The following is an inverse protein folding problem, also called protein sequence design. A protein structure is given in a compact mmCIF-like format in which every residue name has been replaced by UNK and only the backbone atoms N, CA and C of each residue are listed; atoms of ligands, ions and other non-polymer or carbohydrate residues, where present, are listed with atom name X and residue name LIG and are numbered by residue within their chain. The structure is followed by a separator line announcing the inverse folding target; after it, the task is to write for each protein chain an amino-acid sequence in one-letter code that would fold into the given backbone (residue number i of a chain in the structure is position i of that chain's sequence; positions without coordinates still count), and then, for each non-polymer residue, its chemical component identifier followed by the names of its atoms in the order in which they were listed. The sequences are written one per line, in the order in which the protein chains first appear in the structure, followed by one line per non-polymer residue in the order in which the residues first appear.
data_IF_218519373354
#
_entry.id   IF_218519373354
#
_cell.length_a   1.000
_cell.length_b   1.000
_cell.length_c   1.000
_cell.angle_alpha   90.00
_cell.angle_beta   90.00
_cell.angle_gamma   90.00
#
_symmetry.space_group_name_H-M   'P 1'
#
loop_
_entity.id
_entity.type
_entity.pdbx_description
1 polymer ?
#
# COMPACT_ATOMS: atom_id res chain seq x y z
N UNK A 1 -59.73 19.92 11.10
CA UNK A 1 -59.18 19.03 10.25
C UNK A 1 -58.71 19.56 9.19
N UNK A 2 -57.94 20.29 8.62
CA UNK A 2 -57.08 20.70 7.84
C UNK A 2 -55.65 21.30 7.31
N UNK A 3 -54.88 20.37 8.61
CA UNK A 3 -53.41 21.08 8.37
C UNK A 3 -52.75 19.65 8.17
N UNK A 4 -53.60 18.37 8.09
CA UNK A 4 -52.63 17.16 8.47
C UNK A 4 -52.42 16.45 6.97
N UNK A 5 -53.44 17.48 5.86
CA UNK A 5 -53.20 16.92 4.68
C UNK A 5 -52.22 17.42 3.56
N UNK A 6 -51.33 18.62 4.68
CA UNK A 6 -50.15 19.52 3.65
C UNK A 6 -49.07 18.62 3.79
N UNK A 7 -49.14 18.06 5.04
CA UNK A 7 -47.97 17.41 5.55
C UNK A 7 -46.88 16.09 4.70
N UNK A 8 -48.42 15.32 4.18
CA UNK A 8 -47.94 13.80 3.86
C UNK A 8 -47.47 14.43 1.90
N UNK A 9 -47.37 15.12 1.42
CA UNK A 9 -47.06 15.51 0.40
C UNK A 9 -45.80 16.05 -0.10
N UNK A 10 -45.15 16.22 1.22
CA UNK A 10 -43.58 16.76 1.07
C UNK A 10 -42.64 15.41 1.75
N UNK A 11 -43.14 14.38 1.73
CA UNK A 11 -42.55 12.79 1.96
C UNK A 11 -42.75 11.45 1.33
N UNK A 12 -42.95 12.17 0.19
CA UNK A 12 -42.53 11.08 -0.97
C UNK A 12 -40.84 10.93 -1.44
N UNK A 13 -40.31 9.93 -0.80
CA UNK A 13 -38.97 10.36 -1.82
C UNK A 13 -39.14 9.72 -3.41
N UNK A 14 -38.93 10.57 -4.11
CA UNK A 14 -38.77 10.40 -5.27
C UNK A 14 -37.79 9.52 -5.28
N UNK A 15 -38.56 8.25 -5.73
CA UNK A 15 -37.60 7.32 -6.55
C UNK A 15 -37.09 7.89 -7.86
N UNK A 16 -35.98 8.53 -7.39
CA UNK A 16 -35.12 8.86 -9.05
C UNK A 16 -34.97 7.16 -9.25
N UNK A 17 -35.59 6.65 -10.13
CA UNK A 17 -35.40 5.90 -11.22
C UNK A 17 -33.72 6.26 -11.69
N UNK A 18 -32.93 5.58 -10.90
CA UNK A 18 -31.96 5.28 -11.44
C UNK A 18 -31.69 4.37 -13.09
N UNK A 19 -31.74 5.50 -13.72
CA UNK A 19 -32.16 5.23 -15.15
C UNK A 19 -30.67 4.06 -15.65
N UNK A 20 -30.57 2.81 -16.09
CA UNK A 20 -29.48 2.39 -16.49
C UNK A 20 -28.86 3.58 -17.41
N UNK A 21 -27.78 4.38 -16.51
CA UNK A 21 -27.09 4.72 -17.22
C UNK A 21 -26.71 4.21 -18.74
N UNK A 22 -27.18 4.87 -20.15
CA UNK A 22 -26.72 4.02 -21.70
C UNK A 22 -25.15 4.28 -21.70
N UNK A 23 -24.45 3.07 -21.25
CA UNK A 23 -23.01 2.72 -21.60
C UNK A 23 -22.68 2.10 -22.98
N UNK A 24 -22.18 3.11 -23.46
CA UNK A 24 -21.57 3.03 -24.91
C UNK A 24 -20.82 1.69 -25.13
N UNK A 25 -20.87 0.68 -25.85
CA UNK A 25 -19.93 -0.54 -25.84
C UNK A 25 -18.80 0.02 -26.68
N UNK A 26 -17.67 0.95 -26.37
CA UNK A 26 -16.81 1.18 -27.64
C UNK A 26 -15.22 0.55 -27.54
N UNK A 27 -14.99 -0.60 -27.29
CA UNK A 27 -13.98 -1.33 -27.39
C UNK A 27 -14.27 -1.81 -29.03
N UNK A 28 -14.70 -1.74 -29.74
CA UNK A 28 -14.25 -1.89 -31.11
C UNK A 28 -14.55 -0.44 -31.77
N UNK A 29 -14.44 0.59 -31.00
CA UNK A 29 -14.26 1.97 -31.45
C UNK A 29 -12.93 2.43 -31.62
N UNK A 30 -12.45 3.29 -32.15
CA UNK A 30 -11.69 4.11 -32.59
C UNK A 30 -10.84 4.43 -31.30
N UNK A 31 -11.73 5.43 -30.65
CA UNK A 31 -11.53 5.88 -29.42
C UNK A 31 -11.25 5.18 -28.44
N UNK A 32 -11.77 4.03 -28.36
CA UNK A 32 -11.65 2.78 -27.07
C UNK A 32 -10.13 1.92 -27.76
N UNK A 33 -9.81 2.12 -28.91
CA UNK A 33 -8.50 1.85 -29.21
C UNK A 33 -7.45 2.70 -28.80
N UNK A 34 -7.31 4.02 -29.08
CA UNK A 34 -6.75 5.14 -28.48
C UNK A 34 -6.47 4.95 -27.08
N UNK A 35 -7.80 5.03 -26.44
CA UNK A 35 -7.11 5.10 -24.64
C UNK A 35 -6.65 3.62 -24.19
N UNK A 36 -6.72 2.68 -25.26
CA UNK A 36 -5.77 1.27 -24.90
C UNK A 36 -4.57 1.62 -24.98
N UNK A 37 -4.14 2.42 -26.04
CA UNK A 37 -2.80 2.79 -26.55
C UNK A 37 -2.03 3.62 -25.74
N UNK A 38 -2.95 4.28 -25.52
CA UNK A 38 -2.58 5.85 -24.16
C UNK A 38 -1.84 5.24 -22.85
N UNK A 39 -3.11 4.26 -22.64
CA UNK A 39 -2.88 3.40 -20.75
C UNK A 39 -1.37 2.69 -21.43
N UNK A 40 -1.42 1.72 -22.47
CA UNK A 40 -0.21 0.60 -22.77
C UNK A 40 0.98 1.89 -22.23
N UNK A 41 1.24 2.65 -23.40
CA UNK A 41 2.52 3.61 -23.72
C UNK A 41 2.92 4.34 -22.07
N UNK A 42 1.93 4.93 -21.53
CA UNK A 42 1.66 5.59 -20.24
C UNK A 42 2.47 4.17 -19.03
N UNK A 43 1.93 3.23 -19.10
CA UNK A 43 2.21 2.17 -18.39
C UNK A 43 3.56 1.89 -18.80
N UNK A 44 4.62 1.31 -19.89
CA UNK A 44 5.56 1.33 -20.66
C UNK A 44 6.29 2.24 -20.01
N UNK A 45 5.67 3.51 -19.74
CA UNK A 45 6.53 4.46 -19.19
C UNK A 45 6.50 4.46 -17.52
N UNK A 46 5.95 3.93 -17.06
CA UNK A 46 5.51 3.54 -15.46
C UNK A 46 6.83 2.62 -15.29
N UNK A 47 6.71 1.47 -16.34
CA UNK A 47 7.86 0.16 -15.70
C UNK A 47 9.36 0.74 -16.39
N UNK A 48 9.05 1.60 -17.05
CA UNK A 48 10.76 2.21 -17.18
C UNK A 48 11.07 3.67 -16.21
N UNK A 49 10.45 3.52 -15.61
CA UNK A 49 11.10 4.51 -14.18
C UNK A 49 12.51 4.58 -13.90
N UNK A 50 12.86 3.12 -13.66
CA UNK A 50 14.54 3.03 -13.38
C UNK A 50 15.51 3.52 -14.23
N UNK A 51 15.06 3.45 -15.36
CA UNK A 51 16.16 3.47 -16.46
C UNK A 51 15.73 5.26 -16.90
N UNK A 52 14.32 6.01 -17.09
CA UNK A 52 14.44 7.15 -17.30
C UNK A 52 14.36 8.44 -16.14
N UNK A 53 14.53 7.55 -15.28
CA UNK A 53 14.13 8.80 -13.52
C UNK A 53 12.33 9.29 -14.19
N UNK A 54 12.00 9.04 -14.93
CA UNK A 54 10.75 9.63 -15.04
C UNK A 54 9.55 9.39 -13.75
N UNK A 55 9.05 9.96 -12.96
CA UNK A 55 8.44 9.60 -11.76
C UNK A 55 7.10 8.93 -12.23
N UNK A 56 6.72 8.15 -11.63
CA UNK A 56 5.41 7.25 -12.07
C UNK A 56 4.18 7.65 -12.19
N UNK A 57 3.56 8.96 -11.30
CA UNK A 57 2.49 9.69 -11.54
C UNK A 57 2.48 10.32 -12.17
N UNK A 58 3.62 11.07 -13.16
CA UNK A 58 3.90 11.84 -14.34
C UNK A 58 3.21 11.18 -15.91
N UNK A 59 3.34 9.99 -16.50
CA UNK A 59 2.64 9.63 -17.22
C UNK A 59 0.90 9.57 -16.86
N UNK A 60 1.14 8.41 -16.08
CA UNK A 60 -0.53 8.23 -15.60
C UNK A 60 -1.53 9.16 -15.28
N UNK A 61 -0.87 9.95 -14.82
CA UNK A 61 -1.69 11.50 -14.98
C UNK A 61 -1.98 12.15 -16.07
N UNK A 62 -1.30 12.12 -17.05
CA UNK A 62 -1.21 12.75 -18.32
C UNK A 62 -2.50 11.70 -19.17
N UNK A 63 -2.02 10.78 -19.26
CA UNK A 63 -3.17 9.13 -19.53
C UNK A 63 -4.38 9.26 -19.42
N UNK A 64 -4.55 9.79 -18.14
CA UNK A 64 -6.00 9.62 -17.42
C UNK A 64 -6.90 11.06 -17.83
N UNK A 65 -5.82 12.17 -18.21
CA UNK A 65 -6.60 13.35 -18.48
C UNK A 65 -7.21 13.11 -20.04
N UNK A 66 -6.01 12.59 -20.80
CA UNK A 66 -6.40 12.18 -22.40
C UNK A 66 -7.74 10.97 -22.77
N UNK A 67 -7.52 9.91 -21.54
CA UNK A 67 -8.55 8.84 -22.04
C UNK A 67 -9.87 9.93 -21.47
N UNK A 68 -10.34 10.13 -20.69
CA UNK A 68 -11.37 10.58 -19.90
C UNK A 68 -11.96 11.94 -21.04
N UNK A 69 -10.70 12.92 -21.79
CA UNK A 69 -11.52 14.06 -23.14
C UNK A 69 -11.56 13.11 -23.86
N UNK A 70 -10.84 11.80 -24.34
CA UNK A 70 -11.41 11.22 -25.20
C UNK A 70 -13.19 10.67 -25.28
N UNK A 71 -12.94 10.22 -24.15
CA UNK A 71 -15.12 9.60 -23.51
C UNK A 71 -15.68 10.73 -23.36
N UNK A 72 -15.44 11.90 -23.29
CA UNK A 72 -16.24 13.09 -22.76
C UNK A 72 -16.56 13.56 -24.34
N UNK A 73 -15.46 13.42 -25.16
CA UNK A 73 -15.64 13.92 -26.50
C UNK A 73 -16.52 13.32 -27.45
N UNK A 74 -16.88 11.52 -27.06
CA UNK A 74 -17.60 11.10 -27.96
C UNK A 74 -18.70 10.91 -27.15
N UNK A 75 -18.97 10.90 -25.48
CA UNK A 75 -20.43 10.75 -25.05
C UNK A 75 -21.29 12.37 -25.07
N UNK A 76 -20.49 13.50 -25.55
CA UNK A 76 -21.24 14.61 -25.60
C UNK A 76 -21.55 14.44 -27.25
N UNK A 77 -20.95 14.16 -28.07
CA UNK A 77 -21.41 13.61 -29.49
C UNK A 77 -22.79 12.84 -29.68
N UNK A 78 -22.80 12.03 -28.65
CA UNK A 78 -24.01 11.39 -28.24
C UNK A 78 -25.23 11.81 -27.89
N UNK A 79 -24.97 12.69 -26.88
CA UNK A 79 -26.04 13.99 -25.94
C UNK A 79 -26.39 12.96 -24.87
N UNK A 80 -25.32 12.34 -24.38
CA UNK A 80 -25.36 11.90 -22.72
C UNK A 80 -24.03 11.49 -22.35
N UNK A 81 -23.39 13.40 -22.23
CA UNK A 81 -22.28 13.61 -21.64
C UNK A 81 -22.20 13.34 -20.34
N UNK A 82 -23.86 13.45 -19.37
CA UNK A 82 -24.05 13.00 -18.38
C UNK A 82 -23.52 11.89 -17.39
N UNK A 83 -23.47 10.55 -18.30
CA UNK A 83 -23.16 9.41 -18.07
C UNK A 83 -21.90 9.16 -18.02
N UNK A 84 -20.60 9.91 -18.95
CA UNK A 84 -19.17 9.97 -18.36
C UNK A 84 -18.83 11.07 -17.10
N UNK A 85 -19.65 12.10 -17.17
CA UNK A 85 -19.22 12.84 -15.69
C UNK A 85 -19.44 12.30 -14.72
N UNK A 86 -20.78 11.38 -14.77
CA UNK A 86 -21.16 10.49 -13.32
C UNK A 86 -20.05 9.46 -13.31
N UNK A 87 -19.67 8.62 -13.90
CA UNK A 87 -18.56 8.15 -13.93
C UNK A 87 -17.33 8.30 -13.30
N UNK A 88 -16.86 9.48 -14.08
CA UNK A 88 -15.58 9.99 -13.78
C UNK A 88 -15.59 9.94 -11.82
N UNK A 89 -16.89 11.14 -11.77
CA UNK A 89 -17.01 11.54 -10.41
C UNK A 89 -16.87 9.84 -9.53
N UNK A 90 -17.53 9.50 -9.51
CA UNK A 90 -17.67 8.17 -9.10
C UNK A 90 -16.09 7.54 -9.25
N UNK A 91 -15.23 7.58 -9.66
CA UNK A 91 -13.98 7.08 -9.54
C UNK A 91 -13.34 7.80 -8.63
N UNK A 92 -13.71 9.56 -8.75
CA UNK A 92 -12.68 10.01 -7.98
C UNK A 92 -13.28 10.23 -6.96
N UNK A 93 -14.30 9.95 -6.56
CA UNK A 93 -15.02 9.82 -5.16
C UNK A 93 -14.17 8.51 -4.10
N UNK A 94 -14.12 7.08 -4.96
CA UNK A 94 -13.15 6.44 -4.32
C UNK A 94 -11.66 6.19 -4.64
N UNK A 95 -11.09 7.52 -5.33
CA UNK A 95 -9.25 7.58 -5.34
C UNK A 95 -9.55 9.07 -3.91
N UNK A 96 -10.78 9.68 -3.47
CA UNK A 96 -10.55 10.51 -2.60
C UNK A 96 -10.79 9.90 -1.21
N UNK A 97 -11.35 8.84 -1.42
CA UNK A 97 -11.72 8.11 0.41
C UNK A 97 -9.98 7.48 0.44
N UNK A 98 -9.44 6.95 -0.81
CA UNK A 98 -8.43 6.17 -0.54
C UNK A 98 -7.43 7.49 -0.17
N UNK A 99 -7.46 8.67 -1.12
CA UNK A 99 -6.27 9.55 -0.57
C UNK A 99 -6.36 10.01 0.95
N UNK A 100 -7.52 10.40 1.38
CA UNK A 100 -7.73 10.68 2.56
C UNK A 100 -7.45 9.36 4.06
N UNK A 101 -7.01 8.26 3.81
CA UNK A 101 -7.09 7.31 4.10
C UNK A 101 -5.32 7.35 4.53
N UNK A 102 -4.85 7.40 3.33
CA UNK A 102 -3.56 7.06 3.07
C UNK A 102 -2.66 8.20 3.73
N UNK A 103 -3.36 9.60 3.27
CA UNK A 103 -2.63 10.84 4.14
C UNK A 103 -2.73 10.53 5.56
N UNK A 104 -3.66 10.17 5.82
CA UNK A 104 -3.59 9.82 7.87
C UNK A 104 -2.70 9.40 7.99
N UNK A 105 -2.66 7.92 7.49
CA UNK A 105 -1.73 6.78 7.42
C UNK A 105 -0.46 7.33 7.31
N UNK A 106 0.19 7.95 6.64
CA UNK A 106 1.66 8.62 6.14
C UNK A 106 1.86 9.70 7.25
N UNK A 107 1.04 10.17 7.58
CA UNK A 107 1.21 11.51 8.09
C UNK A 107 1.88 10.96 9.68
N UNK A 108 0.75 9.60 10.16
CA UNK A 108 1.27 9.19 11.63
C UNK A 108 2.83 8.70 11.71
N UNK A 109 3.57 7.85 10.35
CA UNK A 109 4.34 6.96 10.27
C UNK A 109 5.06 8.34 10.31
N UNK A 110 5.51 9.62 9.32
CA UNK A 110 6.25 10.79 9.48
C UNK A 110 6.38 11.09 10.58
N UNK A 111 5.17 11.25 11.03
CA UNK A 111 5.16 11.91 12.57
C UNK A 111 5.81 10.73 13.77
N UNK A 112 6.20 9.52 13.35
CA UNK A 112 7.20 8.94 14.38
C UNK A 112 8.16 9.00 13.92
N UNK A 113 8.75 8.76 12.47
CA UNK A 113 10.20 9.23 12.00
C UNK A 113 10.60 10.48 12.70
N UNK A 114 10.01 11.83 12.42
CA UNK A 114 10.53 12.52 13.44
C UNK A 114 10.66 12.67 14.56
N UNK A 115 10.28 11.87 15.38
CA UNK A 115 10.53 11.26 17.17
C UNK A 115 11.12 10.35 16.80
N UNK A 116 12.19 10.00 15.86
CA UNK A 116 13.44 9.33 15.96
C UNK A 116 12.62 7.83 16.41
N UNK A 117 11.33 7.24 16.40
CA UNK A 117 10.78 5.83 17.16
C UNK A 117 11.58 5.31 15.89
N UNK A 118 11.47 4.74 14.91
CA UNK A 118 12.92 4.10 14.18
C UNK A 118 13.74 3.76 14.22
N UNK A 119 14.60 5.13 14.48
CA UNK A 119 16.28 5.31 14.86
C UNK A 119 16.23 4.51 16.18
N UNK A 120 15.46 5.24 16.81
CA UNK A 120 15.45 4.21 18.29
C UNK A 120 15.39 2.70 18.17
N UNK A 121 14.59 2.49 17.15
CA UNK A 121 14.49 0.86 17.03
C UNK A 121 16.34 0.14 16.32
N UNK A 122 16.28 0.69 15.04
CA UNK A 122 17.74 0.81 14.55
C UNK A 122 19.09 0.61 15.83
N UNK A 123 18.97 1.72 16.50
CA UNK A 123 20.01 1.69 17.69
C UNK A 123 19.97 0.74 18.93
N UNK A 124 18.62 -0.28 18.67
CA UNK A 124 18.67 -0.81 20.07
C UNK A 124 19.23 -2.37 19.25
N UNK A 125 18.60 -2.54 17.64
CA UNK A 125 19.14 -3.91 16.98
C UNK A 125 20.69 -3.57 16.95
N UNK A 126 20.90 -2.55 16.56
CA UNK A 126 22.48 -2.54 16.60
C UNK A 126 23.67 -2.36 17.93
N UNK A 127 22.81 -2.41 19.06
CA UNK A 127 23.35 -2.81 20.35
C UNK A 127 23.75 -4.17 20.94
N UNK A 128 22.65 -5.05 20.42
CA UNK A 128 22.71 -6.61 20.23
C UNK A 128 24.04 -7.33 19.85
N UNK A 129 24.51 -6.70 19.10
CA UNK A 129 26.08 -7.38 18.19
C UNK A 129 25.44 -8.52 17.52
N UNK A 130 24.22 -8.78 16.94
CA UNK A 130 23.75 -9.79 16.45
C UNK A 130 24.60 -10.58 15.59
N UNK A 131 25.19 -12.06 15.01
CA UNK A 131 25.44 -12.54 14.04
C UNK A 131 24.85 -12.13 12.42
N UNK A 132 25.07 -11.84 11.25
CA UNK A 132 24.49 -11.93 10.38
C UNK A 132 23.76 -12.99 10.46
N UNK A 133 23.16 -14.08 10.65
CA UNK A 133 22.27 -14.90 10.65
C UNK A 133 20.79 -14.37 11.65
N UNK A 134 21.32 -13.70 12.81
CA UNK A 134 20.37 -13.57 13.43
C UNK A 134 20.04 -12.42 13.17
N UNK A 135 20.52 -11.23 12.88
CA UNK A 135 20.71 -10.01 12.20
C UNK A 135 19.61 -10.11 10.97
N UNK A 136 19.63 -11.12 10.35
CA UNK A 136 18.94 -11.26 8.90
C UNK A 136 16.90 -12.10 9.07
N UNK A 137 17.43 -12.83 10.30
CA UNK A 137 16.39 -13.50 10.87
C UNK A 137 15.62 -11.91 11.55
N UNK A 138 15.99 -11.52 12.56
CA UNK A 138 15.47 -10.42 12.94
C UNK A 138 14.98 -8.93 12.19
N UNK A 139 15.43 -8.78 11.05
CA UNK A 139 14.75 -7.67 10.28
C UNK A 139 14.08 -8.09 9.11
N UNK A 140 13.55 -9.03 9.06
CA UNK A 140 12.87 -10.23 8.42
C UNK A 140 11.75 -10.46 9.12
N UNK A 141 12.19 -10.59 10.16
CA UNK A 141 10.91 -10.94 11.52
C UNK A 141 10.15 -9.17 12.18
N UNK A 142 10.85 -8.50 11.91
CA UNK A 142 10.02 -7.19 12.67
C UNK A 142 9.48 -6.55 11.10
N UNK A 143 10.58 -7.17 10.24
CA UNK A 143 9.40 -6.58 8.77
C UNK A 143 8.39 -7.14 8.71
N UNK A 144 8.00 -8.36 8.70
CA UNK A 144 6.60 -9.07 8.59
C UNK A 144 5.65 -8.93 9.67
N UNK A 145 5.68 -8.54 11.02
CA UNK A 145 5.11 -7.95 11.56
C UNK A 145 5.01 -6.75 11.95
N UNK A 146 5.78 -5.37 11.68
CA UNK A 146 5.70 -4.16 11.40
C UNK A 146 5.00 -3.90 10.26
N UNK A 147 4.82 -4.43 8.89
CA UNK A 147 4.42 -4.04 8.01
C UNK A 147 2.69 -4.21 7.85
N UNK A 148 1.93 -4.87 8.94
CA UNK A 148 0.54 -5.34 8.89
C UNK A 148 0.06 -3.69 9.46
N UNK A 149 0.42 -2.59 9.75
CA UNK A 149 0.65 -1.59 10.33
C UNK A 149 1.23 -0.38 10.37
N UNK A 150 1.96 -0.55 9.52
CA UNK A 150 3.13 0.62 8.79
C UNK A 150 3.57 0.81 7.50
N UNK A 151 2.46 -0.25 6.79
CA UNK A 151 2.40 -0.39 5.09
C UNK A 151 3.93 -1.16 4.75
N UNK A 152 4.22 -1.86 3.49
CA UNK A 152 5.15 -2.72 2.88
C UNK A 152 5.92 -1.60 2.97
N UNK A 153 6.36 -0.62 2.22
CA UNK A 153 6.92 0.59 1.68
C UNK A 153 8.05 0.78 3.16
N UNK A 154 7.49 1.11 3.56
CA UNK A 154 7.69 2.46 5.13
C UNK A 154 8.38 1.40 5.83
N UNK A 155 7.91 -0.01 6.25
CA UNK A 155 8.57 -0.95 6.80
C UNK A 155 10.34 -1.53 6.06
N UNK A 156 9.89 -1.61 4.38
CA UNK A 156 11.23 -1.81 4.02
C UNK A 156 12.40 -1.05 3.99
N UNK A 157 11.98 -0.05 3.73
CA UNK A 157 13.12 1.41 4.08
C UNK A 157 13.62 1.22 5.33
N UNK A 158 12.34 0.89 6.31
CA UNK A 158 12.94 1.24 8.06
C UNK A 158 13.99 0.11 8.00
N UNK A 159 13.74 -0.94 7.67
CA UNK A 159 14.58 -2.33 7.74
C UNK A 159 16.06 -2.44 7.18
N UNK A 160 15.59 -1.98 6.20
CA UNK A 160 16.99 -1.35 5.16
C UNK A 160 17.63 -0.86 5.62
N UNK A 161 17.45 0.56 6.41
CA UNK A 161 18.42 1.73 6.84
C UNK A 161 18.95 0.64 7.90
N UNK A 162 18.10 -0.22 8.92
CA UNK A 162 19.09 -1.19 10.12
C UNK A 162 19.88 -1.97 9.88
N UNK A 163 19.82 -2.81 8.46
CA UNK A 163 20.45 -3.52 7.76
C UNK A 163 21.83 -2.73 7.25
N UNK A 164 22.00 -1.49 6.56
CA UNK A 164 22.90 -1.19 5.69
C UNK A 164 23.90 -0.18 6.98
N UNK A 165 23.16 -0.13 8.48
CA UNK A 165 23.96 0.58 9.51
C UNK A 165 24.94 -0.27 10.26
N UNK A 166 24.79 -1.69 9.97
CA UNK A 166 25.08 -2.79 10.44
C UNK A 166 26.17 -3.62 9.70
N UNK A 167 25.38 -4.23 8.76
CA UNK A 167 26.00 -4.67 7.65
C UNK A 167 26.60 -4.74 6.57
N UNK A 168 26.95 -2.81 6.40
CA UNK A 168 27.19 -2.20 4.93
C UNK A 168 28.66 -2.69 3.97
N UNK A 169 29.12 -3.58 5.04
CA UNK A 169 30.51 -4.03 4.45
C UNK A 169 30.40 -5.21 3.82
N UNK A 170 29.61 -5.97 3.50
CA UNK A 170 29.35 -7.07 3.39
C UNK A 170 28.24 -6.91 2.53
N UNK A 171 28.38 -6.77 0.69
CA UNK A 171 27.58 -6.66 -0.54
C UNK A 171 26.41 -8.00 -0.47
N UNK A 172 27.30 -9.51 0.19
CA UNK A 172 26.71 -10.68 -0.38
C UNK A 172 25.30 -10.57 0.49
N UNK A 173 25.59 -10.30 2.54
CA UNK A 173 24.52 -10.02 3.40
C UNK A 173 23.24 -8.82 3.06
N UNK A 174 23.79 -7.83 2.34
CA UNK A 174 22.97 -6.91 2.05
C UNK A 174 22.09 -7.33 1.28
N UNK A 175 22.28 -7.72 0.13
CA UNK A 175 21.21 -8.02 -0.97
C UNK A 175 20.52 -9.05 -0.88
N UNK A 176 20.72 -10.10 0.10
CA UNK A 176 20.12 -11.10 0.89
C UNK A 176 19.39 -10.64 2.12
N UNK A 177 19.64 -9.46 3.17
CA UNK A 177 18.75 -8.86 3.45
C UNK A 177 17.68 -8.32 3.17
N UNK A 178 17.97 -7.38 2.22
CA UNK A 178 17.34 -6.59 1.31
C UNK A 178 16.20 -7.51 0.59
N UNK A 179 16.24 -8.65 0.24
CA UNK A 179 15.39 -9.84 -0.42
C UNK A 179 14.68 -10.06 0.40
N UNK A 180 15.35 -10.85 1.61
CA UNK A 180 14.33 -11.04 3.15
C UNK A 180 13.19 -9.84 3.78
N UNK A 181 13.99 -8.76 3.55
CA UNK A 181 12.99 -7.64 4.07
C UNK A 181 11.92 -7.47 2.90
N UNK A 182 11.98 -7.29 1.82
CA UNK A 182 10.84 -7.18 0.59
C UNK A 182 10.27 -8.23 0.67
N UNK A 183 10.36 -9.87 0.81
CA UNK A 183 9.39 -10.93 0.88
C UNK A 183 8.71 -10.87 2.04
N UNK A 184 9.27 -10.42 3.08
CA UNK A 184 8.77 -10.15 4.15
C UNK A 184 7.71 -9.22 4.72
N UNK A 185 8.18 -8.04 3.99
CA UNK A 185 7.45 -6.84 4.38
C UNK A 185 6.04 -7.02 3.35
N UNK A 186 6.19 -7.55 1.86
CA UNK A 186 4.60 -7.59 1.49
C UNK A 186 3.89 -8.82 2.02
N UNK A 187 4.75 -10.03 2.12
CA UNK A 187 4.01 -11.01 2.67
C UNK A 187 3.36 -10.66 4.55
N UNK A 188 4.00 -9.48 5.07
CA UNK A 188 3.36 -9.39 6.26
C UNK A 188 2.50 -7.90 5.57
N UNK A 189 2.08 -7.54 5.09
CA UNK A 189 1.08 -6.33 4.59
C UNK A 189 -0.25 -7.13 4.22
N UNK A 190 -0.18 -8.44 3.67
CA UNK A 190 -0.84 -9.48 2.84
C UNK A 190 -2.34 -9.95 3.90
N UNK A 191 -1.77 -9.62 5.13
CA UNK A 191 -2.76 -10.27 6.16
C UNK A 191 -3.48 -9.28 7.03
N UNK A 192 -3.39 -7.88 6.73
CA UNK A 192 -3.80 -6.71 7.26
C UNK A 192 -4.16 -5.78 6.55
N UNK A 193 -5.61 -5.08 6.66
CA UNK A 193 -6.08 -3.80 5.64
C UNK A 193 -4.74 -2.65 5.44
N UNK A 194 -4.15 -2.10 6.67
CA UNK A 194 -3.45 -1.45 7.25
C UNK A 194 -2.13 -1.86 6.47
N UNK A 195 -2.03 -2.93 5.83
CA UNK A 195 -0.55 -3.47 5.66
C UNK A 195 0.21 -3.57 4.21
N UNK A 196 -0.97 -2.92 3.27
CA UNK A 196 -1.43 -3.14 1.91
C UNK A 196 -2.04 -2.22 1.20
N UNK A 197 -2.06 -1.06 0.54
CA UNK A 197 -3.15 -0.65 -0.11
C UNK A 197 -3.97 -1.86 -0.90
N UNK A 198 -3.41 -3.06 -1.52
CA UNK A 198 -4.27 -3.81 -1.85
C UNK A 198 -5.01 -4.52 -1.29
N UNK A 199 -5.03 -4.97 0.29
CA UNK A 199 -5.71 -5.12 1.24
C UNK A 199 -6.84 -3.95 1.53
N UNK A 200 -6.19 -3.02 2.00
CA UNK A 200 -6.81 -1.79 2.34
C UNK A 200 -8.56 -1.70 0.89
N UNK A 201 -8.12 -1.75 -0.23
CA UNK A 201 -9.11 -1.38 -1.12
C UNK A 201 -10.30 -2.68 -1.02
N UNK A 202 -9.56 -4.15 -0.61
CA UNK A 202 -10.92 -5.33 -0.96
C UNK A 202 -11.56 -4.87 0.36
N UNK A 203 -11.03 -3.91 1.42
CA UNK A 203 -11.86 -4.03 2.47
C UNK A 203 -12.93 -2.70 2.56
N UNK A 204 -12.55 -1.49 1.57
CA UNK A 204 -13.07 -0.62 1.98
C UNK A 204 -14.48 -1.05 0.66
N UNK A 205 -14.09 -1.92 0.12
CA UNK A 205 -15.07 -2.30 -1.05
C UNK A 205 -16.08 -3.72 -0.66
N UNK A 206 -16.01 -3.19 1.08
CA UNK A 206 -16.75 -4.58 1.78
C UNK A 206 -16.55 -5.73 0.81
N UNK A 207 -15.53 -6.48 0.43
CA UNK A 207 -15.04 -7.87 -0.33
C UNK A 207 -15.16 -8.79 0.67
N UNK A 208 -13.92 -8.38 2.05
CA UNK A 208 -13.85 -8.92 2.94
C UNK A 208 -14.09 -8.06 4.33
N UNK A 209 -13.97 -8.83 5.26
CA UNK A 209 -14.48 -8.46 6.40
C UNK A 209 -12.88 -8.11 7.00
N UNK A 210 -12.85 -7.38 8.04
CA UNK A 210 -11.36 -6.80 8.74
C UNK A 210 -10.90 -8.43 9.30
N UNK A 211 -11.64 -9.00 10.15
CA UNK A 211 -10.96 -10.31 11.33
C UNK A 211 -11.14 -11.45 9.91
N UNK A 212 -11.62 -11.35 8.94
CA UNK A 212 -11.44 -12.43 8.26
C UNK A 212 -10.46 -12.43 7.11
N UNK A 213 -9.34 -11.49 6.95
CA UNK A 213 -7.76 -10.84 6.64
C UNK A 213 -6.33 -11.66 7.63
N UNK A 214 -7.22 -11.70 8.84
CA UNK A 214 -6.48 -13.06 9.71
C UNK A 214 -6.12 -13.87 9.32
N UNK A 215 -6.82 -15.08 8.54
CA UNK A 215 -6.81 -16.25 7.50
C UNK A 215 -5.63 -16.29 6.85
N UNK A 216 -5.15 -14.86 6.14
CA UNK A 216 -4.30 -14.79 5.57
C UNK A 216 -2.80 -15.45 6.55
N UNK A 217 -2.87 -14.83 7.60
CA UNK A 217 -1.55 -15.21 8.48
C UNK A 217 -0.38 -16.31 8.48
N UNK A 218 -1.25 -17.61 8.32
CA UNK A 218 -1.00 -19.13 7.67
C UNK A 218 -0.15 -18.51 6.66
N UNK A 219 -0.90 -18.45 5.62
CA UNK A 219 -0.14 -18.59 3.94
C UNK A 219 0.67 -17.32 4.22
N UNK A 220 0.58 -16.06 4.58
CA UNK A 220 1.60 -15.06 4.58
C UNK A 220 3.02 -15.45 5.40
N UNK A 221 3.28 -16.08 6.61
CA UNK A 221 4.22 -16.66 7.00
C UNK A 221 4.94 -17.95 6.27
N UNK A 222 4.59 -18.27 5.62
CA UNK A 222 4.92 -19.72 4.81
C UNK A 222 5.34 -18.87 3.69
N UNK A 223 4.88 -18.06 3.08
CA UNK A 223 5.33 -16.71 1.92
C UNK A 223 6.77 -16.46 2.36
N UNK A 224 6.94 -15.83 3.51
CA UNK A 224 7.91 -15.26 4.47
C UNK A 224 9.20 -16.19 4.16
N UNK A 225 8.76 -17.10 5.23
CA UNK A 225 9.76 -18.35 6.09
C UNK A 225 10.43 -19.06 4.94
N UNK A 226 9.83 -19.89 4.05
CA UNK A 226 10.44 -20.48 3.38
C UNK A 226 11.53 -19.92 2.69
N UNK A 227 11.32 -18.94 1.39
CA UNK A 227 12.55 -18.41 1.04
C UNK A 227 13.95 -17.58 1.87
N UNK A 228 13.31 -17.39 3.85
CA UNK A 228 14.72 -16.72 4.30
C UNK A 228 15.23 -18.18 4.73
N UNK A 229 14.61 -19.67 4.39
CA UNK A 229 15.03 -20.36 5.28
C UNK A 229 16.49 -21.20 4.34
N UNK A 230 15.91 -20.98 2.60
CA UNK A 230 16.62 -21.15 1.60
C UNK A 230 17.91 -20.07 1.97
N UNK A 231 17.72 -18.48 2.15
CA UNK A 231 18.38 -17.83 1.98
C UNK A 231 19.57 -17.90 3.43
N UNK A 232 19.11 -18.64 4.06
CA UNK A 232 20.01 -18.64 5.32
C UNK A 232 20.92 -19.44 4.98
N UNK A 233 20.83 -20.45 4.42
CA UNK A 233 22.31 -21.69 4.05
C UNK A 233 23.53 -20.31 3.21
N UNK A 234 22.69 -19.52 2.61
CA UNK A 234 23.67 -18.59 1.85
C UNK A 234 24.75 -17.63 2.91
N UNK A 235 24.31 -17.15 3.72
CA UNK A 235 24.42 -15.83 4.42
C UNK A 235 26.40 -16.30 4.75
N UNK A 236 26.68 -15.62 4.87
CA UNK A 236 28.12 -15.05 5.53
C UNK A 236 28.21 -15.58 7.05
N UNK A 237 29.15 -16.34 7.46
CA UNK A 237 29.61 -16.31 8.71
C UNK A 237 30.12 -15.24 9.25
N UNK A 238 29.96 -15.01 10.82
CA UNK A 238 30.71 -13.88 11.68
C UNK A 238 29.16 -13.23 12.20
N UNK A 239 30.09 -12.09 12.81
CA UNK A 239 29.45 -10.92 13.55
C UNK A 239 29.79 -9.88 12.92
N UNK A 240 28.98 -8.81 12.19
CA UNK A 240 29.09 -7.37 11.80
C UNK A 240 29.71 -6.41 12.83
N UNK A 241 30.51 -5.60 12.37
CA UNK A 241 31.48 -4.46 13.05
C UNK A 241 30.44 -3.71 13.34
N UNK A 242 29.20 -3.39 13.83
CA UNK A 242 28.64 -2.29 13.75
C UNK A 242 28.97 -1.05 14.98
N UNK A 243 28.99 0.09 14.80
CA UNK A 243 29.24 1.41 15.79
C UNK A 243 28.29 1.83 16.10
N UNK A 244 28.01 1.99 17.25
CA UNK A 244 26.71 2.06 17.99
C UNK A 244 26.16 3.51 18.28
N UNK A 245 25.17 3.99 17.93
CA UNK A 245 24.81 5.43 17.76
C UNK A 245 23.71 5.15 18.81
N UNK A 246 23.87 6.40 20.32
CA UNK A 246 23.04 5.99 21.32
C UNK A 246 21.86 7.04 20.86
N UNK A 247 20.98 6.43 19.78
CA UNK A 247 19.87 7.29 19.29
C UNK A 247 18.36 6.90 20.42
N UNK A 248 18.10 8.19 20.68
CA UNK A 248 17.19 7.94 21.58
C UNK A 248 15.92 8.92 20.94
N UNK A 249 14.59 7.74 21.29
CA UNK A 249 12.98 8.70 21.08
C UNK A 249 13.19 9.65 21.59
N UNK A 250 12.50 10.52 20.70
CA UNK A 250 12.35 11.88 21.28
C UNK A 250 11.01 11.72 22.00
N UNK A 251 10.42 12.84 22.93
CA UNK A 251 9.60 13.07 23.70
C UNK A 251 8.35 12.88 23.00
N UNK A 252 7.33 11.97 22.82
CA UNK A 252 5.94 12.01 22.55
C UNK A 252 6.05 10.85 21.44
N UNK A 253 7.14 10.35 20.77
CA UNK A 253 7.02 9.03 20.13
C UNK A 253 6.59 7.78 20.17
N UNK A 254 6.25 7.01 22.05
CA UNK A 254 5.53 6.26 22.44
C UNK A 254 3.81 6.39 22.11
N UNK A 255 3.78 7.71 22.92
CA UNK A 255 2.36 8.47 22.51
C UNK A 255 1.93 8.41 20.99
N UNK A 256 2.58 8.79 20.53
CA UNK A 256 1.76 8.70 19.26
C UNK A 256 1.94 7.61 18.26
N UNK A 257 2.68 6.68 19.11
CA UNK A 257 2.42 4.95 18.58
C UNK A 257 0.73 4.64 18.74
N UNK A 258 0.75 5.10 20.57
CA UNK A 258 -0.21 4.42 20.73
C UNK A 258 -1.84 5.28 20.21
N UNK A 259 -1.76 6.34 19.76
CA UNK A 259 -2.26 7.15 18.76
C UNK A 259 -2.86 6.59 17.58
N UNK A 260 -1.36 6.00 17.26
CA UNK A 260 -2.14 5.07 15.66
C UNK A 260 -2.77 4.19 16.01
N UNK A 261 -2.05 3.41 16.88
CA UNK A 261 -3.16 2.19 17.26
C UNK A 261 -4.51 2.23 17.77
N UNK A 262 -4.75 3.60 18.66
CA UNK A 262 -5.94 4.22 18.66
C UNK A 262 -6.79 4.16 17.57
N UNK A 263 -5.92 4.83 16.52
CA UNK A 263 -6.67 5.37 14.95
C UNK A 263 -7.50 4.25 14.22
N UNK A 264 -6.73 3.04 14.17
CA UNK A 264 -6.77 2.13 13.81
C UNK A 264 -7.79 0.83 14.45
N UNK A 265 -7.73 1.40 15.40
CA UNK A 265 -9.16 0.62 16.40
C UNK A 265 -10.13 1.43 15.81
N UNK A 266 -10.64 2.80 16.08
CA UNK A 266 -11.34 3.96 16.05
C UNK A 266 -12.04 3.42 14.43
N UNK A 267 -11.42 3.24 13.68
CA UNK A 267 -11.25 3.37 12.16
C UNK A 267 -12.07 1.64 11.74
N UNK A 268 -11.62 0.90 12.55
CA UNK A 268 -12.52 -0.76 12.50
C UNK A 268 -13.67 -0.72 13.20
N UNK A 269 -13.45 -0.13 14.59
CA UNK A 269 -15.07 0.78 14.75
C UNK A 269 -15.96 0.60 14.41
N UNK A 270 -15.59 2.42 13.78
CA UNK A 270 -16.47 2.63 12.90
C UNK A 270 -17.06 2.09 11.57
N UNK A 271 -15.97 1.50 10.85
CA UNK A 271 -16.41 0.73 9.99
C UNK A 271 -17.26 -0.61 10.06
N UNK A 272 -17.21 -1.13 11.23
CA UNK A 272 -18.22 -2.77 11.36
C UNK A 272 -19.23 -2.55 12.40
N UNK A 273 -18.86 -1.50 13.01
CA UNK A 273 -20.25 -1.27 13.68
C UNK A 273 -21.16 -0.05 13.35
N UNK A 274 -20.90 0.93 13.19
CA UNK A 274 -21.49 2.08 12.48
C UNK A 274 -21.60 2.04 10.36
N UNK A 275 -21.02 0.77 9.92
CA UNK A 275 -20.50 0.72 8.81
C UNK A 275 -19.93 2.15 8.29
N UNK A 276 -19.19 2.88 8.81
CA UNK A 276 -18.94 3.70 8.06
C UNK A 276 -17.56 3.62 7.19
N UNK A 277 -17.38 4.54 6.34
CA UNK A 277 -16.04 4.20 5.04
C UNK A 277 -14.80 4.52 5.80
N UNK A 278 -14.13 3.50 5.67
CA UNK A 278 -12.46 3.31 6.60
C UNK A 278 -11.88 4.81 6.91
N UNK A 279 -11.66 5.39 5.57
CA UNK A 279 -11.51 7.14 5.71
C UNK A 279 -11.71 8.04 6.97
N UNK A 280 -13.21 7.77 6.90
CA UNK A 280 -13.72 8.85 7.96
C UNK A 280 -12.94 8.33 9.77
N UNK A 281 -12.63 7.12 10.00
CA UNK A 281 -11.99 6.63 11.25
C UNK A 281 -10.55 7.42 11.27
N UNK A 282 -10.02 6.91 10.00
CA UNK A 282 -8.60 7.59 9.49
C UNK A 282 -8.14 8.88 10.09
N UNK A 283 -9.21 10.06 9.46
CA UNK A 283 -9.14 11.35 9.65
C UNK A 283 -9.31 12.15 11.17
N UNK A 284 -10.75 10.79 11.85
CA UNK A 284 -10.87 11.31 13.01
C UNK A 284 -9.35 11.10 13.84
N UNK A 285 -8.72 10.12 13.76
CA UNK A 285 -7.01 9.59 14.24
C UNK A 285 -6.60 10.91 13.87
N UNK A 286 -6.20 11.47 12.73
CA UNK A 286 -5.82 12.43 12.47
C UNK A 286 -5.95 13.55 13.28
N UNK A 287 -7.05 14.37 13.76
CA UNK A 287 -7.34 15.24 15.00
C UNK A 287 -6.79 14.73 16.15
N UNK A 288 -6.53 13.22 16.43
CA UNK A 288 -6.14 12.81 17.70
C UNK A 288 -4.78 13.29 18.00
N UNK A 289 -4.05 13.40 16.44
CA UNK A 289 -2.46 13.69 16.00
C UNK A 289 -2.06 15.07 16.27
N UNK A 290 -3.35 16.04 15.29
CA UNK A 290 -3.14 17.57 15.90
C UNK A 290 -3.13 17.72 16.85
N UNK A 291 -4.22 17.31 18.17
CA UNK A 291 -4.49 17.79 19.63
C UNK A 291 -3.14 17.26 20.19
N UNK A 292 -2.89 16.45 20.08
CA UNK A 292 -1.39 16.01 20.79
C UNK A 292 -0.55 16.79 19.46
N UNK A 293 0.19 16.93 18.90
CA UNK A 293 0.85 17.84 18.58
C UNK A 293 1.02 19.51 18.91
N UNK A 294 -0.70 19.95 19.36
CA UNK A 294 -0.73 21.19 19.68
C UNK A 294 -0.35 21.08 21.38
N UNK A 295 -0.79 20.13 22.33
CA UNK A 295 0.13 19.72 23.24
C UNK A 295 1.79 19.71 23.20
N UNK A 296 1.97 19.11 22.22
CA UNK A 296 3.27 19.10 22.40
C UNK A 296 4.03 20.32 22.22
N UNK A 297 3.25 21.31 21.35
CA UNK A 297 3.69 22.66 20.98
C UNK A 297 3.69 23.46 22.26
N UNK A 298 2.67 23.32 23.01
CA UNK A 298 2.98 24.30 24.47
C UNK A 298 3.78 23.88 25.65
N UNK A 299 3.87 22.71 25.26
CA UNK A 299 4.61 21.72 26.43
C UNK A 299 6.56 22.18 26.22
N UNK A 300 6.70 22.69 24.75
CA UNK A 300 8.35 22.58 24.51
C UNK A 300 8.86 22.95 25.04
N UNK A 301 8.87 23.92 25.99
CA UNK A 301 9.43 24.22 27.49
C UNK A 301 10.36 23.06 27.86
N UNK A 302 9.48 22.23 28.29
CA UNK A 302 9.79 20.98 29.09
C UNK A 302 11.38 20.06 28.19
N UNK A 303 11.41 20.25 26.93
CA UNK A 303 12.18 19.61 26.47
C UNK A 303 13.81 20.21 26.46
N UNK A 304 13.99 21.51 27.16
CA UNK A 304 15.39 22.34 27.53
C UNK A 304 15.42 20.89 28.41
N UNK A 305 16.80 20.13 28.55
CA UNK A 305 17.60 19.98 29.40
C UNK A 305 18.45 20.32 29.40
N UNK A 306 19.12 21.15 31.16
CA UNK A 306 20.32 21.78 30.55
C UNK A 306 21.41 20.66 30.28
N UNK A 307 22.25 20.51 29.78
CA UNK A 307 23.61 19.63 29.22
C UNK A 307 24.62 20.79 30.28
N UNK A 308 25.01 20.34 31.84
CA UNK A 308 25.60 20.41 32.45
C UNK A 308 27.42 19.78 31.74
N UNK A 309 28.16 20.93 31.74
CA UNK A 309 28.96 20.95 31.03
C UNK A 309 29.30 21.57 29.61
N UNK A 310 30.09 22.22 29.88
CA UNK A 310 31.44 23.01 28.80
C UNK A 310 30.51 23.90 27.34
N UNK A 311 31.06 24.87 27.57
CA UNK A 311 30.60 26.39 26.54
C UNK A 311 29.11 26.48 26.11
N UNK A 312 28.43 27.45 26.43
CA UNK A 312 27.35 28.07 25.38
C UNK A 312 27.29 28.14 23.97
N UNK A 313 27.33 26.75 23.55
CA UNK A 313 26.35 26.74 22.08
C UNK A 313 25.36 26.33 22.16
N UNK A 314 24.21 27.07 22.43
CA UNK A 314 22.56 26.97 21.98
C UNK A 314 22.41 25.83 20.93
N UNK A 315 22.66 24.68 21.19
CA UNK A 315 22.63 23.09 20.57
C UNK A 315 21.14 23.30 20.00
N UNK A 316 20.79 24.02 18.49
CA UNK A 316 20.04 24.37 17.63
C UNK A 316 18.48 24.46 18.38
N UNK A 317 17.96 25.61 18.31
CA UNK A 317 16.56 25.55 18.49
C UNK A 317 15.62 24.25 17.81
N UNK A 318 14.67 23.42 19.14
CA UNK A 318 14.19 22.99 19.27
C UNK A 318 13.06 23.40 18.64
N UNK A 319 13.04 23.08 17.15
CA UNK A 319 12.03 23.31 16.25
C UNK A 319 10.62 22.52 16.68
N UNK A 320 9.27 22.94 17.28
CA UNK A 320 8.49 22.73 17.72
C UNK A 320 7.96 21.71 16.83
N UNK A 321 7.48 20.74 17.04
CA UNK A 321 6.52 19.98 16.16
C UNK A 321 5.41 20.30 15.54
N UNK A 322 5.11 20.63 14.44
CA UNK A 322 4.47 20.86 13.46
C UNK A 322 3.75 20.04 12.83
N UNK A 323 2.20 19.68 13.10
CA UNK A 323 1.28 18.73 12.29
C UNK A 323 1.82 18.60 10.50
N UNK A 324 1.73 20.06 9.88
CA UNK A 324 2.39 20.33 8.51
C UNK A 324 3.02 19.97 8.34
N UNK A 325 4.18 19.53 8.44
CA UNK A 325 5.38 18.85 8.45
C UNK A 325 5.24 17.53 7.67
N UNK A 326 4.82 16.78 8.78
CA UNK A 326 4.50 15.36 8.31
C UNK A 326 3.54 15.03 7.18
N UNK A 327 2.50 16.28 7.10
CA UNK A 327 1.65 16.19 6.11
C UNK A 327 2.40 15.95 4.68
N UNK A 328 2.95 17.53 4.99
CA UNK A 328 3.90 17.51 3.38
C UNK A 328 4.73 16.97 2.99
N UNK A 329 5.69 16.05 4.15
CA UNK A 329 6.53 14.80 3.70
C UNK A 329 5.58 14.09 2.92
N UNK A 330 4.09 13.46 2.77
CA UNK A 330 3.59 12.47 2.66
C UNK A 330 4.09 12.11 1.12
N UNK A 331 3.83 11.12 0.71
CA UNK A 331 4.40 10.46 -0.75
C UNK A 331 3.53 10.78 -2.10
N UNK A 332 3.70 12.34 -1.82
CA UNK A 332 2.63 12.85 -3.11
C UNK A 332 2.72 12.24 -4.04
N UNK A 333 4.17 12.08 -4.97
CA UNK A 333 3.87 10.81 -6.03
C UNK A 333 3.37 9.65 -6.32
N UNK A 334 3.67 8.56 -4.96
CA UNK A 334 2.58 7.79 -5.00
C UNK A 334 0.76 8.07 -4.96
N UNK A 335 0.58 8.79 -4.17
CA UNK A 335 -0.73 9.33 -4.01
C UNK A 335 -0.79 9.83 -5.58
N UNK A 336 -0.72 10.73 -6.39
CA UNK A 336 -0.82 11.18 -7.70
C UNK A 336 -0.65 9.99 -8.45
N UNK A 337 0.22 9.02 -8.22
CA UNK A 337 0.44 7.35 -9.38
C UNK A 337 -1.08 6.90 -9.15
N UNK A 338 -1.69 6.77 -7.69
CA UNK A 338 -3.29 6.57 -7.42
C UNK A 338 -4.29 7.03 -8.45
N UNK A 339 -4.29 8.22 -8.27
CA UNK A 339 -5.11 8.82 -9.18
C UNK A 339 -5.21 8.91 -10.52
N UNK A 340 -4.02 8.52 -10.97
CA UNK A 340 -3.88 8.63 -12.68
C UNK A 340 -4.36 7.45 -12.88
N UNK A 341 -3.75 5.98 -12.05
CA UNK A 341 -4.24 4.95 -12.44
C UNK A 341 -5.39 4.67 -12.33
N UNK A 342 -6.11 4.94 -11.11
CA UNK A 342 -7.82 4.56 -10.68
C UNK A 342 -8.69 5.61 -12.02
N UNK A 343 -8.10 6.27 -12.50
CA UNK A 343 -8.59 6.89 -13.49
C UNK A 343 -8.44 6.26 -14.35
N UNK A 344 -7.63 5.92 -15.20
CA UNK A 344 -6.79 5.14 -16.41
C UNK A 344 -7.84 3.98 -16.37
N UNK A 345 -8.24 3.31 -15.25
CA UNK A 345 -8.52 1.88 -15.37
C UNK A 345 -10.20 2.21 -15.46
N UNK A 346 -10.70 2.65 -14.06
CA UNK A 346 -12.16 3.31 -14.04
C UNK A 346 -12.64 3.85 -15.42
N UNK A 347 -11.94 4.31 -16.53
CA UNK A 347 -11.80 4.95 -17.74
C UNK A 347 -11.81 3.80 -18.89
N UNK A 348 -11.43 2.50 -19.00
CA UNK A 348 -10.84 1.60 -19.86
C UNK A 348 -12.34 0.57 -19.10
N UNK A 349 -12.78 0.41 -18.27
CA UNK A 349 -14.00 -0.18 -17.73
C UNK A 349 -14.94 0.90 -18.28
N UNK A 350 -14.86 1.63 -18.13
CA UNK A 350 -15.88 2.51 -18.83
C UNK A 350 -16.40 2.46 -20.16
N UNK A 351 -15.00 2.24 -21.23
CA UNK A 351 -15.23 1.78 -22.31
C UNK A 351 -15.62 -0.16 -22.73
N UNK A 352 -15.53 -0.49 -21.63
CA UNK A 352 -16.10 -2.05 -21.94
C UNK A 352 -15.09 -3.11 -21.85
N UNK A 353 -13.61 -2.01 -21.53
CA UNK A 353 -12.48 -3.59 -21.72
C UNK A 353 -12.44 -4.41 -20.64
N UNK A 354 -12.65 -3.85 -19.14
CA UNK A 354 -12.56 -5.02 -18.30
C UNK A 354 -13.75 -6.06 -18.21
N UNK A 355 -15.08 -5.67 -18.26
CA UNK A 355 -15.75 -6.50 -18.92
C UNK A 355 -15.70 -7.57 -19.77
N UNK A 356 -14.83 -7.82 -20.84
CA UNK A 356 -14.21 -8.70 -21.61
C UNK A 356 -13.52 -9.27 -21.19
N UNK A 357 -12.25 -8.95 -20.09
CA UNK A 357 -10.96 -9.20 -19.70
C UNK A 357 -11.85 -10.40 -18.36
N UNK A 358 -12.75 -9.72 -17.91
CA UNK A 358 -13.37 -10.11 -16.65
C UNK A 358 -14.16 -12.12 -17.02
N UNK A 359 -14.93 -11.71 -18.18
CA UNK A 359 -15.08 -13.09 -18.67
C UNK A 359 -14.47 -14.28 -19.00
N UNK A 360 -13.29 -13.13 -20.01
CA UNK A 360 -12.18 -14.84 -20.09
C UNK A 360 -11.30 -15.10 -18.97
N UNK A 361 -11.26 -14.16 -17.51
CA UNK A 361 -10.43 -14.67 -16.76
C UNK A 361 -10.94 -15.51 -15.51
N UNK A 362 -12.50 -15.11 -15.15
CA UNK A 362 -13.51 -14.97 -14.13
C UNK A 362 -14.54 -16.48 -14.77
N UNK A 363 -14.81 -16.38 -16.00
CA UNK A 363 -15.86 -17.31 -16.53
C UNK A 363 -15.11 -18.45 -16.94
N UNK A 364 -13.84 -18.53 -18.06
CA UNK A 364 -13.74 -19.25 -18.99
C UNK A 364 -12.49 -19.64 -18.18
N UNK A 365 -11.38 -19.68 -16.98
CA UNK A 365 -10.12 -20.34 -16.67
C UNK A 365 -10.49 -20.37 -15.47
N UNK A 366 -11.40 -19.83 -14.84
CA UNK A 366 -12.02 -19.78 -13.52
C UNK A 366 -10.78 -19.23 -12.27
N UNK A 367 -11.89 -18.42 -10.99
CA UNK A 367 -11.22 -18.05 -10.40
C UNK A 367 -10.21 -17.68 -9.58
N UNK A 368 -9.88 -19.18 -9.17
CA UNK A 368 -8.24 -19.75 -8.50
C UNK A 368 -7.70 -19.63 -10.50
N UNK A 369 -7.59 -19.78 -11.34
CA UNK A 369 -6.35 -19.83 -12.04
C UNK A 369 -6.09 -18.17 -12.52
N UNK A 370 -7.10 -17.42 -12.27
CA UNK A 370 -7.53 -16.06 -12.51
C UNK A 370 -6.33 -15.14 -11.48
N UNK A 371 -6.74 -15.61 -10.41
CA UNK A 371 -6.27 -15.00 -8.99
C UNK A 371 -4.66 -15.43 -8.83
N UNK A 372 -4.25 -16.25 -8.95
CA UNK A 372 -2.49 -17.26 -8.78
C UNK A 372 -2.34 -16.17 -10.53
N UNK A 373 -2.47 -15.72 -11.52
CA UNK A 373 -2.09 -15.45 -12.09
C UNK A 373 -2.25 -13.83 -12.19
N UNK A 374 -3.13 -13.34 -11.53
CA UNK A 374 -2.85 -11.84 -11.15
C UNK A 374 -1.57 -11.78 -10.21
N UNK A 375 -1.09 -12.69 -9.43
CA UNK A 375 -0.01 -12.29 -8.65
C UNK A 375 1.29 -12.73 -9.38
N UNK A 376 1.09 -13.64 -9.94
CA UNK A 376 2.20 -13.59 -11.19
C UNK A 376 2.43 -12.70 -11.71
N UNK A 377 1.57 -11.74 -12.40
CA UNK A 377 1.79 -10.62 -13.02
C UNK A 377 1.83 -9.29 -12.23
N UNK A 378 1.44 -9.65 -11.10
CA UNK A 378 2.37 -8.51 -10.08
C UNK A 378 3.73 -8.33 -9.87
N UNK A 379 3.97 -9.70 -10.29
CA UNK A 379 5.87 -9.38 -9.94
C UNK A 379 6.50 -8.12 -11.43
N UNK A 380 6.15 -8.09 -12.41
CA UNK A 380 5.99 -7.04 -13.42
C UNK A 380 4.89 -5.62 -13.07
N UNK A 381 3.77 -6.23 -13.21
CA UNK A 381 2.74 -4.89 -12.68
C UNK A 381 2.70 -4.17 -11.43
N UNK A 382 2.85 -2.96 -10.92
CA UNK A 382 2.46 -2.96 -9.59
C UNK A 382 0.86 -3.50 -8.93
N UNK A 383 1.02 -3.95 -7.80
CA UNK A 383 -0.09 -4.72 -7.41
C UNK A 383 -0.80 -3.75 -7.01
N UNK A 384 -1.72 -2.43 -6.75
CA UNK A 384 -2.49 -1.78 -6.83
C UNK A 384 -3.28 -1.68 -8.46
N UNK A 385 -2.84 -1.60 -9.14
CA UNK A 385 -3.30 -1.41 -10.37
C UNK A 385 -4.33 -2.71 -11.15
N UNK A 386 -3.05 -3.57 -10.51
CA UNK A 386 -4.13 -4.72 -10.77
C UNK A 386 -5.19 -5.16 -9.52
N UNK A 387 -4.99 -5.08 -8.43
CA UNK A 387 -5.64 -4.82 -7.48
C UNK A 387 -7.38 -4.48 -7.69
N UNK A 388 -6.88 -2.96 -8.47
CA UNK A 388 -8.18 -2.05 -8.74
C UNK A 388 -9.02 -2.69 -9.88
N UNK A 389 -8.29 -3.18 -10.75
CA UNK A 389 -8.80 -3.86 -11.97
C UNK A 389 -9.60 -4.73 -11.75
N UNK A 390 -9.09 -5.61 -10.72
CA UNK A 390 -10.05 -6.21 -10.12
C UNK A 390 -11.16 -6.35 -9.35
N UNK A 391 -11.09 -5.64 -8.48
CA UNK A 391 -12.32 -5.03 -7.71
C UNK A 391 -13.41 -3.95 -8.75
N UNK A 392 -12.82 -3.62 -10.44
CA UNK A 392 -13.67 -2.81 -10.98
C UNK A 392 -14.51 -4.01 -11.86
N UNK A 393 -14.02 -5.00 -12.49
CA UNK A 393 -14.40 -6.17 -12.70
C UNK A 393 -15.28 -6.61 -12.09
N UNK A 394 -15.20 -6.30 -10.50
CA UNK A 394 -16.46 -6.92 -9.84
C UNK A 394 -16.40 -8.76 -10.15
N UNK A 395 -15.85 -9.64 -9.72
CA UNK A 395 -16.15 -10.87 -10.50
C UNK A 395 -17.22 -11.50 -9.42
N UNK A 396 -17.72 -12.25 -9.59
CA UNK A 396 -18.77 -13.17 -8.29
C UNK A 396 -17.46 -14.20 -8.11
N UNK A 397 -17.08 -14.15 -6.75
CA UNK A 397 -16.52 -15.16 -6.30
C UNK A 397 -16.36 -15.09 -4.70
N UNK A 398 -16.21 -16.25 -3.89
CA UNK A 398 -16.50 -16.68 -2.64
C UNK A 398 -15.25 -15.24 -1.73
N UNK A 399 -15.28 -15.54 -0.54
CA UNK A 399 -14.55 -14.74 0.29
C UNK A 399 -12.95 -15.29 0.15
N UNK A 400 -13.03 -16.18 -0.16
CA UNK A 400 -11.57 -17.53 0.10
C UNK A 400 -11.23 -16.80 -1.24
N UNK A 401 -11.90 -16.77 -2.52
CA UNK A 401 -11.41 -16.18 -3.65
C UNK A 401 -10.60 -14.54 -3.57
N UNK A 402 -11.59 -13.53 -2.54
CA UNK A 402 -11.01 -12.22 -2.48
C UNK A 402 -10.21 -12.34 -1.84
N UNK A 403 -9.68 -13.53 -0.90
CA UNK A 403 -8.42 -13.71 0.07
C UNK A 403 -7.06 -13.87 -0.71
N UNK A 404 -7.37 -14.91 -1.70
CA UNK A 404 -6.49 -15.56 -2.91
C UNK A 404 -6.15 -14.98 -3.21
N UNK A 405 -6.94 -13.79 -4.52
CA UNK A 405 -6.50 -12.56 -4.65
C UNK A 405 -5.36 -11.87 -4.04
N UNK A 406 -6.13 -11.51 -2.64
CA UNK A 406 -5.14 -10.15 -2.04
C UNK A 406 -3.82 -10.78 -1.99
N UNK A 407 -3.67 -12.04 -1.57
CA UNK A 407 -2.58 -12.91 -1.48
C UNK A 407 -1.81 -12.56 -2.05
N UNK A 408 -2.32 -13.20 -3.36
CA UNK A 408 -1.35 -13.62 -4.90
C UNK A 408 -0.79 -11.74 -5.01
N UNK A 409 -1.71 -10.78 -5.22
CA UNK A 409 -1.08 -9.87 -5.48
C UNK A 409 -0.67 -9.32 -4.55
N UNK A 410 -0.11 -8.97 -3.57
CA UNK A 410 0.33 -8.55 -2.41
C UNK A 410 1.56 -9.14 -2.51
N UNK A 411 1.96 -10.68 -2.15
CA UNK A 411 3.06 -11.30 -2.23
C UNK A 411 3.81 -11.56 -3.98
N UNK A 412 3.08 -11.14 -4.44
CA UNK A 412 3.60 -11.63 -6.18
C UNK A 412 4.44 -10.77 -6.67
N UNK A 413 4.54 -9.47 -5.98
CA UNK A 413 5.19 -8.40 -6.10
C UNK A 413 6.72 -8.53 -5.51
N UNK A 414 6.60 -9.79 -4.80
CA UNK A 414 8.58 -10.34 -4.38
C UNK A 414 9.46 -11.07 -4.97
N UNK A 415 8.21 -11.35 -6.67
CA UNK A 415 8.44 -12.43 -7.26
C UNK A 415 10.09 -12.05 -7.67
N UNK A 416 9.95 -10.56 -8.24
CA UNK A 416 10.97 -9.87 -8.81
C UNK A 416 10.90 -8.10 -7.97
N UNK A 417 12.43 -7.48 -8.10
CA UNK A 417 12.48 -6.62 -7.44
C UNK A 417 11.38 -5.10 -7.77
N UNK A 418 11.40 -5.28 -8.96
CA UNK A 418 10.47 -4.13 -9.45
C UNK A 418 8.53 -4.22 -9.43
N UNK A 419 8.38 -5.86 -8.80
CA UNK A 419 7.09 -5.84 -8.76
C UNK A 419 6.45 -4.98 -7.31
N UNK A 420 7.30 -4.57 -6.96
CA UNK A 420 6.69 -3.82 -5.30
C UNK A 420 7.65 -2.64 -5.32
N UNK A 421 6.76 -1.65 -4.91
CA UNK A 421 7.03 -0.14 -4.38
C UNK A 421 8.53 -0.31 -3.34
N UNK A 422 8.33 -1.56 -2.38
CA UNK A 422 9.26 -1.77 -1.11
C UNK A 422 10.09 -2.55 -2.15
N UNK A 423 10.80 -3.17 -3.28
CA UNK A 423 11.90 -3.34 -3.90
C UNK A 423 12.34 -2.34 -4.73
N UNK A 424 11.79 -1.66 -5.34
CA UNK A 424 12.03 -0.81 -5.65
C UNK A 424 12.64 0.49 -5.11
N UNK A 425 12.33 1.20 -4.17
CA UNK A 425 12.84 1.61 -3.08
C UNK A 425 14.09 0.78 -2.67
N UNK A 426 14.36 0.07 -1.92
CA UNK A 426 15.68 -1.04 -1.38
C UNK A 426 16.93 -0.97 -2.26
N UNK A 427 16.23 -1.27 -3.32
CA UNK A 427 17.39 -0.96 -4.98
C UNK A 427 18.00 0.44 -4.69
N UNK A 428 17.20 1.61 -5.02
CA UNK A 428 17.66 3.07 -4.56
C UNK A 428 18.43 3.22 -3.32
N UNK A 429 18.01 2.96 -2.13
CA UNK A 429 18.61 2.64 -0.67
C UNK A 429 19.95 2.43 -0.77
N UNK A 430 19.83 0.59 -1.14
CA UNK A 430 20.95 0.33 -1.23
C UNK A 430 22.30 0.51 -1.96
N UNK A 431 22.60 1.69 -2.27
CA UNK A 431 23.88 2.16 -2.88
C UNK A 431 24.31 1.15 -3.88
N UNK A 432 23.38 0.59 -4.67
CA UNK A 432 23.67 -0.50 -5.86
C UNK A 432 24.46 -2.31 -4.87
N UNK A 433 23.73 -2.06 -3.58
CA UNK A 433 24.61 -3.55 -3.31
C UNK A 433 23.14 -4.46 -3.61
N UNK A 434 22.19 -3.87 -3.44
CA UNK A 434 20.47 -4.37 -4.09
C UNK A 434 20.18 -4.33 -5.30
N UNK A 435 20.40 -5.19 -6.02
CA UNK A 435 20.15 -4.69 -7.76
C UNK A 435 18.92 -5.65 -8.17
N UNK A 436 18.53 -5.61 -9.75
CA UNK A 436 17.56 -6.55 -10.18
C UNK A 436 18.08 -7.88 -10.29
N UNK A 437 18.98 -7.99 -10.89
CA UNK A 437 19.73 -9.19 -11.05
C UNK A 437 20.14 -10.20 -9.75
N UNK A 438 20.72 -9.55 -8.63
CA UNK A 438 21.10 -10.10 -7.52
C UNK A 438 19.54 -10.76 -7.00
N UNK A 439 18.46 -9.99 -6.94
CA UNK A 439 17.22 -10.70 -6.58
C UNK A 439 16.77 -11.57 -7.51
N UNK A 440 16.91 -11.57 -8.77
CA UNK A 440 16.24 -12.27 -9.87
C UNK A 440 16.73 -13.82 -9.52
N UNK A 441 18.29 -14.29 -9.19
CA UNK A 441 19.03 -15.55 -8.64
C UNK A 441 17.90 -16.09 -7.32
N UNK A 442 17.55 -15.34 -6.90
CA UNK A 442 16.35 -15.72 -5.43
C UNK A 442 15.03 -15.94 -5.83
N UNK A 443 14.73 -15.51 -7.09
CA UNK A 443 13.08 -15.78 -7.53
C UNK A 443 12.78 -17.55 -7.56
N UNK A 444 13.63 -18.30 -7.86
CA UNK A 444 13.06 -19.74 -7.34
C UNK A 444 12.96 -19.94 -5.89
N UNK A 445 13.77 -19.77 -5.18
CA UNK A 445 13.27 -19.86 -3.90
C UNK A 445 12.12 -18.96 -3.60
N UNK A 446 12.08 -17.68 -3.74
CA UNK A 446 10.11 -16.63 -3.95
C UNK A 446 9.01 -17.24 -4.49
N UNK A 447 9.58 -17.78 -5.63
CA UNK A 447 8.47 -18.62 -6.14
C UNK A 447 7.78 -20.15 -5.65
N UNK A 448 9.32 -20.68 -4.96
CA UNK A 448 8.47 -21.92 -4.32
C UNK A 448 7.75 -21.33 -3.01
N UNK A 449 8.07 -20.23 -2.10
CA UNK A 449 7.23 -19.56 -1.16
C UNK A 449 5.77 -19.01 -1.65
N UNK A 450 5.95 -18.62 -2.57
CA UNK A 450 5.02 -18.28 -3.29
C UNK A 450 3.66 -19.27 -3.58
N UNK A 451 4.25 -20.24 -4.10
CA UNK A 451 3.39 -21.71 -4.26
C UNK A 451 2.67 -22.29 -2.97
N UNK A 452 3.67 -22.85 -2.46
CA UNK A 452 3.22 -23.07 -0.82
C UNK A 452 2.45 -22.07 -0.35
N UNK A 453 2.57 -20.54 0.11
CA UNK A 453 1.63 -19.87 0.46
C UNK A 453 -0.30 -19.87 -0.33
N UNK A 454 -0.11 -20.13 -1.49
CA UNK A 454 -0.98 -20.64 -2.07
C UNK A 454 -1.89 -22.03 -1.70
N UNK A 455 -0.90 -22.99 -1.89
CA UNK A 455 -1.45 -24.40 -1.48
C UNK A 455 -1.98 -24.04 -0.10
N UNK A 456 -1.36 -23.27 0.93
CA UNK A 456 -1.73 -23.20 2.79
C UNK A 456 -3.40 -22.25 2.29
N UNK A 457 -3.19 -21.48 1.77
CA UNK A 457 -4.70 -20.58 1.73
C UNK A 457 -5.44 -21.11 1.13
N UNK A 458 -5.48 -22.52 -0.30
CA UNK A 458 -6.45 -23.53 -0.29
C UNK A 458 -6.61 -24.12 0.64
N UNK A 459 -5.66 -24.60 1.62
CA UNK A 459 -6.01 -25.32 2.56
C UNK A 459 -6.96 -24.99 4.06
N UNK A 460 -6.40 -23.90 4.46
CA UNK A 460 -6.78 -23.11 5.55
C UNK A 460 -7.97 -22.24 5.28
N UNK A 461 -7.80 -21.97 4.17
CA UNK A 461 -9.26 -21.04 3.92
C UNK A 461 -10.75 -22.24 2.87
N UNK A 462 -10.23 -23.15 3.21
CA UNK A 462 -11.40 -24.48 2.39
C UNK A 462 -12.69 -23.97 2.48
N UNK A 463 -13.40 -23.61 4.11
CA UNK A 463 -14.53 -23.35 4.07
C UNK A 463 -15.12 -22.10 3.89
N UNK A 464 -14.26 -21.06 3.56
CA UNK A 464 -14.84 -19.91 2.55
C UNK A 464 -14.00 -19.88 1.18
N UNK A 465 -13.88 -21.07 0.26
CA UNK A 465 -13.52 -20.91 -0.91
C UNK A 465 -14.57 -21.45 -1.76
#
# INVERSE_FOLDING_TARGET
MRLTTALSLLLSPGLASAGSAQTLDLVGHPVGTAALVIFTLAYLAVVAEEFTKLRKSKPVILAAGLIWALIGAVYTSHGISDAAAAALRHNLLEYGELLLFLLAAMTYINAMEERLVFEALRGWLVRRSLSYRALFWATGTLAFFISPVADNLTTALIMCAVLLAVGGHSHRFVTLGCINIVVAANAGGAFSPFGDITTLMVWQRGKVEFWTFFALFVPSLINFVVPALLMTFALPSGTPHAVADRTHMKRGGGVIIGLFLLTIATTVAMHNFLHLPPFLGMMTGLAYLQFFGFYLKLTQHKERRPINGTNGEDIGNVVAFDIFRPIARAEWDTLLFFYGVILCVGGLAFLGYLGGASTVMYEQWGATSANVLIGVLSAVIDNIPLMFAVLTMDPHMSVGQWLLVTLTAGVGGSLLSIGSAAGVALMGQSRGMYTFFGHLKWTPAIALGYALSIVAHLWVSAELM
#
